data_IF_070983907174
#
_entry.id   IF_070983907174
#
_cell.length_a   1.000
_cell.length_b   1.000
_cell.length_c   1.000
_cell.angle_alpha   90.00
_cell.angle_beta   90.00
_cell.angle_gamma   90.00
#
_symmetry.space_group_name_H-M   'P 1'
#
loop_
_entity.id
_entity.type
_entity.pdbx_description
1 polymer ?
#
# COMPACT_ATOMS: atom_id res chain seq x y z
N UNK A 1 23.66 53.54 61.15
CA UNK A 1 23.23 54.21 59.97
C UNK A 1 24.67 55.37 60.26
N UNK A 2 25.26 56.07 59.36
CA UNK A 2 24.82 56.58 58.06
C UNK A 2 25.21 55.63 57.32
N UNK A 3 25.51 56.04 55.97
CA UNK A 3 26.00 54.96 54.32
C UNK A 3 27.31 55.41 53.64
N UNK A 4 27.54 54.56 52.61
CA UNK A 4 28.30 55.35 51.52
C UNK A 4 29.20 54.39 51.49
N UNK A 5 29.80 53.29 50.35
CA UNK A 5 30.38 53.90 49.18
C UNK A 5 31.89 54.47 48.75
N UNK A 6 32.60 53.85 48.22
CA UNK A 6 32.36 53.05 47.01
C UNK A 6 33.73 52.93 46.33
N UNK A 7 34.02 51.66 45.73
CA UNK A 7 34.69 51.90 43.76
C UNK A 7 36.04 50.71 43.87
N UNK A 8 35.79 50.32 42.68
CA UNK A 8 37.15 50.06 41.46
C UNK A 8 37.67 48.51 42.23
N UNK A 9 37.46 47.63 41.22
CA UNK A 9 38.73 47.38 40.03
C UNK A 9 40.13 46.97 40.99
N UNK A 10 40.96 45.68 40.21
CA UNK A 10 40.59 44.66 39.33
C UNK A 10 41.51 43.41 39.50
N UNK A 11 41.55 42.38 39.23
CA UNK A 11 42.42 41.76 37.85
C UNK A 11 42.42 40.49 38.30
N UNK A 12 42.03 39.84 37.02
CA UNK A 12 42.75 38.65 36.78
C UNK A 12 43.15 37.45 37.66
N UNK A 13 43.52 36.11 37.14
CA UNK A 13 43.07 35.14 36.19
C UNK A 13 42.87 33.85 36.52
N UNK A 14 41.69 32.71 36.10
CA UNK A 14 42.35 31.74 35.81
C UNK A 14 41.41 31.03 34.64
N UNK A 15 41.84 31.17 33.14
CA UNK A 15 40.93 30.24 32.31
C UNK A 15 41.36 28.73 32.20
N UNK A 16 40.05 27.70 31.99
CA UNK A 16 40.58 26.60 31.69
C UNK A 16 39.67 26.16 30.48
N UNK A 17 40.34 25.74 29.53
CA UNK A 17 39.77 25.34 28.22
C UNK A 17 39.04 24.25 28.54
N UNK A 18 37.42 24.74 28.09
CA UNK A 18 36.35 23.63 28.07
C UNK A 18 36.40 22.79 26.76
N UNK A 19 36.60 21.44 26.53
CA UNK A 19 37.08 20.65 25.59
C UNK A 19 35.97 20.53 24.48
N UNK A 20 36.52 21.03 23.21
CA UNK A 20 35.47 20.89 21.96
C UNK A 20 34.78 19.66 21.60
N UNK A 21 33.22 19.21 22.15
CA UNK A 21 33.17 18.11 21.64
C UNK A 21 32.32 18.49 20.19
N UNK A 22 33.59 18.03 18.96
CA UNK A 22 32.23 18.13 18.05
C UNK A 22 31.40 17.10 17.73
N UNK A 23 30.18 17.56 17.95
CA UNK A 23 29.29 16.25 17.76
C UNK A 23 28.99 15.66 15.70
N UNK A 24 29.35 14.47 15.57
CA UNK A 24 29.11 14.24 14.48
C UNK A 24 27.65 14.68 13.62
N UNK A 25 27.37 15.01 12.54
CA UNK A 25 26.45 14.95 11.63
C UNK A 25 25.72 14.07 11.90
N UNK A 26 24.21 14.30 12.86
CA UNK A 26 23.27 13.53 12.74
C UNK A 26 22.84 12.62 11.53
N UNK A 27 22.57 11.65 10.80
CA UNK A 27 22.11 11.64 9.83
C UNK A 27 20.59 11.09 9.86
N UNK A 28 20.32 12.06 9.09
CA UNK A 28 19.12 11.90 9.05
C UNK A 28 18.28 10.82 8.88
N UNK A 29 18.01 9.86 9.58
CA UNK A 29 17.38 8.91 9.97
C UNK A 29 16.00 8.89 9.14
N UNK A 30 15.71 8.49 7.92
CA UNK A 30 14.25 8.74 7.52
C UNK A 30 13.27 7.98 7.92
N UNK A 31 13.25 7.82 9.03
CA UNK A 31 11.95 6.44 9.42
C UNK A 31 10.34 7.48 8.94
N UNK A 32 10.26 7.74 7.86
CA UNK A 32 8.97 7.70 7.21
C UNK A 32 8.21 6.43 7.55
N UNK A 33 6.84 6.85 8.44
CA UNK A 33 6.12 6.13 8.50
C UNK A 33 5.22 5.07 7.25
N UNK A 34 4.41 4.00 6.97
CA UNK A 34 4.32 3.52 6.05
C UNK A 34 3.13 4.99 5.66
N UNK A 35 2.28 5.04 6.17
CA UNK A 35 1.25 5.87 6.13
C UNK A 35 2.26 7.41 5.68
N UNK A 36 3.38 8.09 5.84
CA UNK A 36 3.91 8.77 5.05
C UNK A 36 4.23 8.68 3.41
N UNK A 37 4.41 7.59 3.40
CA UNK A 37 5.05 7.28 1.67
C UNK A 37 3.86 7.35 0.94
N UNK A 38 2.66 6.56 2.04
CA UNK A 38 1.15 6.81 1.14
C UNK A 38 0.58 8.00 0.64
N UNK A 39 1.15 9.14 1.22
CA UNK A 39 0.39 9.94 1.35
C UNK A 39 1.16 10.80 -0.53
N UNK A 40 1.79 10.17 -1.13
CA UNK A 40 2.10 10.49 -2.51
C UNK A 40 1.38 9.60 -3.54
N UNK A 41 0.71 9.22 -2.76
CA UNK A 41 -0.41 8.59 -4.38
C UNK A 41 -1.89 8.97 -4.05
N UNK A 42 -2.40 8.73 -5.30
CA UNK A 42 -3.85 9.56 -5.48
C UNK A 42 -4.92 8.42 -4.57
N UNK A 43 -4.95 9.10 -3.28
CA UNK A 43 -6.31 8.74 -2.82
C UNK A 43 -7.49 8.23 -3.53
N UNK A 44 -8.36 7.23 -3.09
CA UNK A 44 -9.82 7.18 -3.90
C UNK A 44 -10.30 6.29 -2.73
N UNK A 45 -11.45 7.11 -2.25
CA UNK A 45 -12.82 6.26 -1.58
C UNK A 45 -13.93 5.12 -2.99
N UNK A 46 -13.65 3.89 -2.28
CA UNK A 46 -14.22 3.16 -2.95
C UNK A 46 -14.86 1.98 -1.68
N UNK A 47 -16.24 1.73 -2.26
CA UNK A 47 -16.35 0.27 -1.65
C UNK A 47 -15.94 -1.19 -2.53
N UNK A 48 -15.56 -1.37 -0.98
CA UNK A 48 -14.82 -2.73 -0.90
C UNK A 48 -15.68 -4.31 -0.81
N UNK A 49 -15.80 -4.90 -1.71
CA UNK A 49 -16.25 -6.40 -1.62
C UNK A 49 -15.54 -7.54 -1.70
N UNK A 50 -15.54 -8.57 -1.54
CA UNK A 50 -14.91 -9.66 -1.97
C UNK A 50 -15.71 -11.00 -2.69
N UNK A 51 -14.89 -11.65 -3.44
CA UNK A 51 -15.77 -12.46 -4.09
C UNK A 51 -14.52 -13.91 -4.39
N UNK A 52 -14.99 -15.03 -4.98
CA UNK A 52 -14.65 -15.70 -5.28
C UNK A 52 -14.05 -16.15 -6.74
N UNK A 53 -13.55 -17.45 -7.29
CA UNK A 53 -14.34 -18.20 -8.83
C UNK A 53 -14.94 -19.37 -8.56
N UNK A 54 -15.99 -19.27 -7.42
CA UNK A 54 -16.73 -20.75 -7.34
C UNK A 54 -17.70 -20.00 -8.03
N UNK A 55 -19.04 -20.75 -8.20
CA UNK A 55 -20.45 -20.50 -8.32
C UNK A 55 -21.19 -19.70 -8.35
N UNK A 56 -20.75 -19.20 -6.72
CA UNK A 56 -21.38 -18.42 -5.84
C UNK A 56 -21.42 -16.60 -6.15
N UNK A 57 -19.52 -16.74 -6.84
CA UNK A 57 -19.28 -15.63 -7.41
C UNK A 57 -19.58 -15.29 -9.39
N UNK A 58 -19.24 -16.62 -9.85
CA UNK A 58 -19.03 -16.36 -10.92
C UNK A 58 -19.95 -17.30 -12.25
N UNK A 59 -20.71 -17.83 -11.40
CA UNK A 59 -21.49 -19.09 -12.30
C UNK A 59 -21.03 -20.35 -12.63
N UNK A 60 -19.58 -20.36 -12.59
CA UNK A 60 -18.60 -21.29 -13.06
C UNK A 60 -18.34 -22.81 -11.71
N UNK A 61 -17.73 -24.07 -12.10
CA UNK A 61 -17.55 -24.55 -11.22
C UNK A 61 -16.21 -25.00 -11.82
N UNK A 62 -15.02 -25.90 -10.95
CA UNK A 62 -13.64 -26.29 -11.29
C UNK A 62 -13.70 -27.02 -12.77
N UNK A 63 -14.91 -27.19 -13.39
CA UNK A 63 -14.80 -28.11 -14.70
C UNK A 63 -14.96 -27.21 -15.92
N UNK A 64 -15.40 -26.33 -15.69
CA UNK A 64 -15.74 -25.18 -16.84
C UNK A 64 -14.12 -24.42 -17.06
N UNK A 65 -13.91 -24.74 -18.30
CA UNK A 65 -12.69 -23.82 -19.01
C UNK A 65 -12.53 -21.98 -18.71
N UNK A 66 -13.83 -21.91 -18.50
CA UNK A 66 -13.12 -20.15 -17.54
C UNK A 66 -13.31 -20.10 -16.17
N UNK A 67 -13.29 -21.33 -15.69
CA UNK A 67 -12.92 -21.74 -13.84
C UNK A 67 -11.79 -20.33 -13.60
N UNK A 68 -11.90 -19.68 -12.89
CA UNK A 68 -10.59 -18.70 -12.46
C UNK A 68 -10.27 -17.99 -13.60
N UNK A 69 -10.75 -17.61 -14.50
CA UNK A 69 -9.95 -16.41 -15.49
C UNK A 69 -10.62 -15.24 -15.49
N UNK A 70 -10.22 -14.05 -15.83
CA UNK A 70 -10.46 -12.94 -15.58
C UNK A 70 -11.01 -12.47 -16.61
N UNK A 71 -11.40 -11.36 -17.02
CA UNK A 71 -11.66 -10.92 -17.84
C UNK A 71 -10.36 -9.97 -18.62
N UNK A 72 -9.49 -9.68 -18.46
CA UNK A 72 -8.07 -9.67 -18.83
C UNK A 72 -7.71 -11.41 -19.61
N UNK A 73 -7.81 -12.16 -19.26
CA UNK A 73 -7.75 -13.16 -19.59
C UNK A 73 -6.73 -14.20 -18.68
N UNK A 74 -5.89 -13.39 -17.87
CA UNK A 74 -5.56 -14.25 -16.66
C UNK A 74 -6.07 -14.56 -15.56
N UNK A 75 -5.35 -15.33 -14.85
CA UNK A 75 -5.74 -16.42 -13.60
C UNK A 75 -5.98 -15.67 -12.29
N UNK A 76 -7.33 -15.89 -11.88
CA UNK A 76 -7.33 -15.32 -10.46
C UNK A 76 -5.89 -15.54 -9.58
N UNK A 77 -5.56 -14.61 -9.22
CA UNK A 77 -4.46 -15.23 -7.60
C UNK A 77 -4.71 -14.33 -6.57
N UNK A 78 -4.32 -14.56 -5.53
CA UNK A 78 -4.25 -14.67 -3.85
C UNK A 78 -2.56 -14.62 -3.51
N UNK A 79 -2.09 -13.70 -3.74
CA UNK A 79 -0.71 -13.55 -3.48
C UNK A 79 -0.63 -11.80 -2.68
N UNK A 80 0.55 -11.46 -2.56
CA UNK A 80 1.27 -10.31 -2.15
C UNK A 80 0.99 -9.37 -3.04
N UNK A 81 0.49 -9.22 -4.49
CA UNK A 81 0.10 -8.68 -5.67
C UNK A 81 -1.37 -9.60 -5.87
N UNK A 82 -2.31 -9.59 -5.58
CA UNK A 82 -4.01 -10.22 -5.59
C UNK A 82 -4.46 -9.38 -6.99
N UNK A 83 -5.19 -10.56 -7.98
CA UNK A 83 -6.01 -9.89 -8.93
C UNK A 83 -7.51 -9.26 -8.20
N UNK A 84 -7.87 -8.19 -9.07
CA UNK A 84 -9.13 -7.48 -8.31
C UNK A 84 -9.94 -7.03 -9.72
N UNK A 85 -11.32 -7.24 -9.30
CA UNK A 85 -12.44 -6.69 -10.38
C UNK A 85 -12.74 -5.18 -9.97
N UNK A 86 -12.65 -4.48 -11.48
CA UNK A 86 -13.44 -2.62 -10.92
C UNK A 86 -14.22 -2.32 -12.48
N UNK A 87 -14.12 -1.26 -12.41
CA UNK A 87 -14.65 -0.31 -13.42
C UNK A 87 -13.74 0.12 -14.18
N UNK A 88 -13.25 -0.68 -15.10
CA UNK A 88 -12.42 0.13 -16.05
C UNK A 88 -11.85 1.74 -16.53
N UNK A 89 -13.21 2.20 -16.37
CA UNK A 89 -13.27 3.81 -16.64
C UNK A 89 -13.01 4.81 -15.81
N UNK A 90 -12.66 3.75 -14.75
CA UNK A 90 -12.51 4.59 -13.06
C UNK A 90 -10.66 4.21 -13.05
N UNK A 91 -10.32 2.74 -13.19
CA UNK A 91 -8.97 1.75 -12.71
C UNK A 91 -8.59 0.93 -14.06
N UNK A 92 -8.26 1.28 -15.40
CA UNK A 92 -8.07 0.14 -16.34
C UNK A 92 -7.64 -0.72 -15.85
N UNK A 93 -7.23 -1.74 -16.82
CA UNK A 93 -6.67 -3.40 -16.55
C UNK A 93 -4.70 -2.91 -16.17
N UNK A 94 -4.16 -3.54 -15.28
CA UNK A 94 -2.89 -3.58 -15.14
C UNK A 94 -2.93 -2.37 -13.89
N UNK A 95 -4.12 -1.15 -13.17
CA UNK A 95 -4.12 -0.31 -12.44
C UNK A 95 -3.51 -1.36 -10.72
N UNK A 96 -2.31 -0.94 -10.12
CA UNK A 96 -2.37 -1.42 -9.10
C UNK A 96 -2.56 -0.78 -8.00
N UNK A 97 -3.30 -1.31 -7.00
CA UNK A 97 -3.87 -0.14 -5.94
C UNK A 97 -3.63 -0.51 -4.47
N UNK A 98 -2.65 -0.37 -3.89
CA UNK A 98 -2.96 -0.41 -2.42
C UNK A 98 -4.26 -0.16 -1.47
N UNK A 99 -4.54 -1.56 -1.35
CA UNK A 99 -5.51 -1.81 -0.26
C UNK A 99 -5.45 -1.89 1.72
N UNK A 100 -5.68 -1.17 2.15
CA UNK A 100 -5.47 -1.15 3.64
C UNK A 100 -5.87 -2.42 3.87
N UNK A 101 -5.54 -3.41 4.62
CA UNK A 101 -6.25 -5.04 5.25
C UNK A 101 -6.19 -5.80 4.34
N UNK A 102 -5.81 -5.76 3.14
CA UNK A 102 -6.07 -6.98 1.93
C UNK A 102 -4.44 -7.08 1.28
N UNK A 103 -4.02 -6.58 0.67
CA UNK A 103 -2.74 -6.28 0.50
C UNK A 103 -2.44 -5.47 -1.41
N UNK A 104 -1.82 -5.44 -1.95
CA UNK A 104 -1.64 -4.71 -3.39
C UNK A 104 -3.00 -5.92 -4.29
N UNK A 105 -3.66 -5.09 -5.49
CA UNK A 105 -4.96 -5.57 -5.97
C UNK A 105 -4.51 -4.88 -7.28
N UNK A 106 -4.10 -6.26 -8.14
CA UNK A 106 -4.04 -5.37 -9.59
C UNK A 106 -5.44 -5.84 -10.12
N UNK A 107 -5.82 -4.68 -11.18
CA UNK A 107 -6.96 -4.66 -12.01
C UNK A 107 -6.97 -5.73 -12.96
N UNK A 108 -7.46 -6.92 -12.92
CA UNK A 108 -7.13 -7.82 -14.29
C UNK A 108 -9.02 -8.27 -14.42
N UNK A 109 -9.79 -8.36 -13.63
CA UNK A 109 -11.54 -8.95 -13.71
C UNK A 109 -12.28 -7.27 -14.18
N UNK A 110 -13.59 -7.77 -14.07
CA UNK A 110 -14.66 -6.70 -13.78
C UNK A 110 -16.01 -7.66 -13.85
N UNK A 111 -16.44 -6.77 -13.21
CA UNK A 111 -18.21 -7.37 -12.71
C UNK A 111 -18.84 -6.17 -12.85
N UNK A 112 -20.29 -7.39 -13.45
CA UNK A 112 -21.52 -6.39 -13.94
C UNK A 112 -21.89 -5.39 -13.18
N UNK A 113 -22.00 -5.80 -11.53
CA UNK A 113 -22.26 -5.05 -10.32
C UNK A 113 -21.20 -4.23 -9.88
N UNK A 114 -19.73 -4.07 -10.75
CA UNK A 114 -18.93 -3.44 -10.10
C UNK A 114 -18.83 -2.11 -10.95
N UNK A 115 -19.13 -1.13 -10.33
CA UNK A 115 -19.66 0.32 -11.43
C UNK A 115 -19.36 1.15 -10.84
N UNK A 116 -18.40 2.16 -11.02
CA UNK A 116 -18.11 3.21 -10.60
C UNK A 116 -16.71 3.56 -9.54
N UNK A 117 -16.92 4.01 -8.46
CA UNK A 117 -15.67 3.60 -7.53
C UNK A 117 -16.12 2.80 -6.58
N UNK A 118 -16.41 1.07 -7.06
CA UNK A 118 -16.58 0.33 -6.74
C UNK A 118 -15.00 -1.32 -7.22
N UNK A 119 -14.93 -1.48 -5.96
CA UNK A 119 -13.94 -3.05 -6.21
C UNK A 119 -14.49 -4.53 -6.13
N UNK A 120 -13.88 -5.27 -6.20
CA UNK A 120 -14.04 -6.86 -5.95
C UNK A 120 -12.55 -7.50 -5.52
N UNK A 121 -12.54 -7.79 -4.43
CA UNK A 121 -11.40 -8.44 -4.24
C UNK A 121 -11.59 -10.09 -4.72
N UNK A 122 -10.56 -10.52 -4.61
CA UNK A 122 -10.51 -12.33 -5.19
C UNK A 122 -9.77 -12.59 -3.52
N UNK A 123 -10.50 -13.73 -3.62
CA UNK A 123 -9.96 -14.76 -2.52
C UNK A 123 -10.75 -16.03 -2.69
N UNK A 124 -9.48 -16.96 -2.29
CA UNK A 124 -9.67 -18.45 -2.53
C UNK A 124 -10.52 -19.07 -1.78
N UNK A 125 -11.06 -18.77 -1.09
CA UNK A 125 -12.19 -19.15 -0.40
C UNK A 125 -13.44 -18.34 0.49
N UNK A 126 -14.77 -18.96 0.15
CA UNK A 126 -15.66 -17.94 0.61
C UNK A 126 -15.69 -17.72 2.17
N UNK A 127 -15.30 -18.59 2.82
CA UNK A 127 -14.69 -18.70 4.30
C UNK A 127 -13.95 -17.35 4.79
N UNK A 128 -12.90 -17.02 3.87
CA UNK A 128 -11.84 -16.26 3.69
C UNK A 128 -12.50 -14.43 3.31
N UNK A 129 -13.75 -14.86 2.79
CA UNK A 129 -14.45 -13.40 2.31
C UNK A 129 -15.44 -13.17 3.44
N UNK A 130 -15.58 -14.33 3.86
CA UNK A 130 -16.62 -13.71 5.39
C UNK A 130 -15.65 -13.44 6.53
N UNK A 131 -14.74 -14.38 6.57
CA UNK A 131 -13.93 -13.87 8.35
C UNK A 131 -12.50 -12.54 7.76
N UNK A 132 -11.85 -12.54 6.80
CA UNK A 132 -11.22 -11.38 6.46
C UNK A 132 -11.55 -10.17 5.90
N UNK A 133 -12.79 -10.76 5.55
CA UNK A 133 -13.96 -9.48 4.64
C UNK A 133 -15.22 -9.26 5.30
N UNK A 134 -15.51 -8.24 3.93
CA UNK A 134 -17.22 -7.39 4.52
C UNK A 134 -16.86 -6.23 3.59
N UNK A 135 -18.49 -6.21 3.04
CA UNK A 135 -18.60 -5.07 2.25
C UNK A 135 -18.08 -3.63 3.41
N UNK A 136 -17.41 -2.98 2.58
CA UNK A 136 -17.28 -1.59 3.65
C UNK A 136 -16.89 -0.15 2.73
N UNK A 137 -16.78 0.91 2.82
CA UNK A 137 -16.48 1.71 1.99
C UNK A 137 -14.72 2.34 3.04
N UNK A 138 -13.69 2.31 2.10
CA UNK A 138 -12.65 2.22 2.56
C UNK A 138 -11.88 3.06 1.13
N UNK A 139 -10.65 3.81 2.10
CA UNK A 139 -9.40 4.69 1.11
C UNK A 139 -8.68 3.75 0.54
N UNK A 140 -9.16 3.81 -0.44
CA UNK A 140 -7.63 2.89 -1.26
C UNK A 140 -6.36 4.14 -1.79
N UNK A 141 -5.38 3.79 -2.31
CA UNK A 141 -3.96 4.30 -3.20
C UNK A 141 -3.93 4.02 -3.97
N UNK A 142 -3.73 4.73 -5.56
CA UNK A 142 -3.52 4.29 -6.58
C UNK A 142 -1.93 4.47 -6.71
N UNK A 143 -1.33 2.97 -6.82
CA UNK A 143 0.14 3.22 -6.71
C UNK A 143 0.84 2.88 -8.28
N UNK A 144 -0.01 2.59 -8.85
CA UNK A 144 0.30 2.21 -10.47
C UNK A 144 -0.76 2.63 -11.40
N UNK A 145 -0.90 3.31 -12.32
CA UNK A 145 -1.88 3.47 -13.09
C UNK A 145 -1.99 2.21 -14.00
N UNK A 146 -3.03 1.62 -14.91
CA UNK A 146 -3.13 0.77 -15.60
C UNK A 146 -2.83 1.16 -17.20
N UNK A 147 -2.51 0.58 -17.62
CA UNK A 147 -2.06 0.56 -19.05
C UNK A 147 -3.03 0.18 -20.03
N UNK A 148 -3.81 -0.57 -19.26
CA UNK A 148 -5.28 -0.78 -20.24
C UNK A 148 -4.95 -2.84 -20.47
N UNK A 149 -3.91 -3.24 -20.16
CA UNK A 149 -3.35 -4.19 -20.15
C UNK A 149 -2.80 -5.05 -18.99
N UNK A 150 -2.96 -6.30 -18.78
CA UNK A 150 -2.39 -7.12 -17.64
C UNK A 150 -2.32 -8.85 -18.46
N UNK A 151 -1.99 -9.62 -17.90
CA UNK A 151 -1.70 -10.68 -18.17
C UNK A 151 -1.15 -11.86 -17.06
N UNK A 152 -1.16 -13.37 -17.08
CA UNK A 152 -0.45 -13.94 -16.40
C UNK A 152 1.19 -13.77 -15.91
N UNK A 153 1.92 -13.77 -16.94
CA UNK A 153 3.79 -13.38 -16.89
C UNK A 153 3.54 -12.22 -15.91
N UNK A 154 2.97 -10.50 -16.40
CA UNK A 154 3.10 -9.72 -15.55
C UNK A 154 2.37 -9.85 -13.73
N UNK A 155 1.30 -10.50 -13.75
CA UNK A 155 1.11 -10.75 -12.27
C UNK A 155 2.10 -11.85 -11.57
N UNK A 156 2.96 -12.56 -12.67
CA UNK A 156 3.98 -13.63 -11.95
C UNK A 156 5.00 -12.83 -11.67
N UNK A 157 5.55 -12.17 -12.54
CA UNK A 157 6.55 -11.04 -12.32
C UNK A 157 6.94 -9.92 -11.34
N UNK A 158 5.51 -9.43 -10.92
CA UNK A 158 5.23 -8.64 -9.59
C UNK A 158 5.34 -9.69 -8.22
N UNK A 159 5.10 -10.70 -8.26
CA UNK A 159 5.00 -11.26 -6.73
C UNK A 159 6.48 -11.96 -7.13
N UNK A 160 7.40 -12.30 -7.91
CA UNK A 160 8.09 -12.59 -7.90
C UNK A 160 8.98 -11.58 -7.64
N UNK A 161 9.28 -10.59 -8.18
CA UNK A 161 10.31 -9.48 -8.06
C UNK A 161 10.13 -8.90 -6.38
N UNK A 162 9.13 -8.90 -5.96
CA UNK A 162 8.80 -8.60 -4.43
C UNK A 162 9.23 -9.77 -3.47
N UNK A 163 9.36 -10.85 -4.04
CA UNK A 163 9.82 -12.01 -3.15
C UNK A 163 11.49 -11.30 -3.15
N UNK A 164 12.27 -11.64 -4.31
CA UNK A 164 13.33 -11.32 -4.50
C UNK A 164 13.90 -9.83 -3.86
N UNK A 165 13.40 -8.82 -3.80
CA UNK A 165 13.21 -6.94 -2.67
C UNK A 165 13.35 -8.13 -1.33
N UNK A 166 12.25 -8.74 -1.05
CA UNK A 166 12.09 -9.10 0.43
C UNK A 166 13.24 -9.49 1.39
N UNK A 167 14.08 -10.70 0.28
CA UNK A 167 15.17 -11.81 0.61
C UNK A 167 16.28 -11.00 0.54
N UNK A 168 16.71 -9.97 0.09
CA UNK A 168 17.17 -8.72 -0.30
C UNK A 168 17.67 -7.55 0.45
N UNK A 169 16.90 -8.03 1.73
CA UNK A 169 16.83 -6.75 3.24
C UNK A 169 17.32 -7.50 4.30
#
# INVERSE_FOLDING_TARGET
MPQQQESKQSLSLAEQPAQLEETPPQEEKLETSPHDLLGHFKKMNVVATGYTAGIESTGKDVGHPQYGITYSGAKVVRDEYSTIAADLDVFPLGTILYIPGYGYGVVADIGSAIKGNKIDLYFDTTEEVYSQWGKKSIDVYVVKQGEGFVNDAIIQDLNTKSIVQAMSR
#
